data_IF_031213148460
#
_entry.id   IF_031213148460
#
_cell.length_a   1.000
_cell.length_b   1.000
_cell.length_c   1.000
_cell.angle_alpha   90.00
_cell.angle_beta   90.00
_cell.angle_gamma   90.00
#
_symmetry.space_group_name_H-M   'P 1'
#
loop_
_entity.id
_entity.type
_entity.pdbx_description
1 polymer ?
#
# COMPACT_ATOMS: atom_id res chain seq x y z
N UNK A 1 55.72 -27.90 -39.17
CA UNK A 1 54.88 -26.94 -39.01
C UNK A 1 53.42 -27.53 -39.64
N UNK A 2 52.55 -26.91 -38.32
CA UNK A 2 51.00 -26.82 -38.47
C UNK A 2 50.58 -26.83 -37.71
N UNK A 3 49.71 -25.93 -37.25
CA UNK A 3 49.26 -25.24 -35.96
C UNK A 3 48.24 -25.75 -35.38
N UNK A 4 47.49 -25.98 -33.82
CA UNK A 4 46.73 -26.39 -33.57
C UNK A 4 45.47 -25.49 -33.35
N UNK A 5 44.47 -25.72 -33.70
CA UNK A 5 42.97 -24.54 -34.00
C UNK A 5 42.50 -25.11 -32.62
N UNK A 6 42.88 -24.06 -31.80
CA UNK A 6 42.10 -23.78 -30.13
C UNK A 6 41.11 -23.49 -30.60
N UNK A 7 39.93 -24.14 -30.20
CA UNK A 7 38.40 -23.21 -30.36
C UNK A 7 38.16 -23.19 -29.08
N UNK A 8 38.30 -21.71 -28.44
CA UNK A 8 37.72 -20.84 -27.65
C UNK A 8 35.91 -20.96 -27.60
N UNK A 9 35.46 -22.20 -26.74
CA UNK A 9 34.02 -22.07 -26.25
C UNK A 9 33.87 -20.94 -25.57
N UNK A 10 33.82 -19.65 -26.01
CA UNK A 10 32.71 -18.63 -25.15
C UNK A 10 31.73 -18.90 -24.01
N UNK A 11 31.39 -19.40 -23.13
CA UNK A 11 30.47 -20.04 -22.45
C UNK A 11 29.71 -18.46 -21.70
N UNK A 12 28.54 -18.49 -22.30
CA UNK A 12 27.67 -17.27 -22.48
C UNK A 12 26.96 -17.44 -20.99
N UNK A 13 27.53 -16.88 -19.79
CA UNK A 13 27.17 -17.34 -18.95
C UNK A 13 25.83 -15.99 -18.86
N UNK A 14 25.08 -16.53 -18.88
CA UNK A 14 23.52 -15.52 -18.92
C UNK A 14 22.98 -15.88 -17.45
N UNK A 15 23.75 -14.92 -16.51
CA UNK A 15 23.45 -14.63 -15.43
C UNK A 15 22.14 -13.68 -15.38
N UNK A 16 20.57 -14.87 -15.38
CA UNK A 16 19.16 -13.98 -15.20
C UNK A 16 19.29 -13.08 -13.62
N UNK A 17 19.46 -11.56 -13.98
CA UNK A 17 19.59 -10.72 -12.72
C UNK A 17 18.19 -11.26 -12.57
N UNK A 18 17.44 -11.94 -11.44
CA UNK A 18 16.45 -12.07 -11.03
C UNK A 18 15.88 -10.90 -9.96
N UNK A 19 15.13 -9.66 -10.54
CA UNK A 19 14.62 -8.97 -9.82
C UNK A 19 13.95 -9.41 -8.53
N UNK A 20 14.13 -9.69 -7.43
CA UNK A 20 13.54 -9.93 -6.70
C UNK A 20 11.86 -8.44 -6.40
N UNK A 21 10.72 -9.03 -6.76
CA UNK A 21 10.03 -7.61 -6.10
C UNK A 21 9.94 -7.71 -4.80
N UNK A 22 10.28 -6.20 -4.07
CA UNK A 22 10.40 -6.22 -3.12
C UNK A 22 9.85 -6.88 -1.61
N UNK A 23 10.65 -7.43 -0.18
CA UNK A 23 10.69 -8.86 0.02
C UNK A 23 9.44 -8.30 0.87
N UNK A 24 8.65 -9.03 1.17
CA UNK A 24 7.29 -9.32 2.47
C UNK A 24 7.68 -8.15 3.76
N UNK A 25 6.77 -6.83 3.86
CA UNK A 25 6.80 -6.25 4.86
C UNK A 25 6.67 -6.81 5.99
N UNK A 26 7.15 -6.80 6.90
CA UNK A 26 7.38 -7.31 8.17
C UNK A 26 6.50 -6.70 9.41
N UNK A 27 5.56 -6.26 9.10
CA UNK A 27 4.25 -5.65 10.09
C UNK A 27 3.09 -4.40 8.97
N UNK A 28 1.98 -4.51 9.31
CA UNK A 28 1.44 -3.01 8.78
C UNK A 28 1.74 -2.38 9.72
N UNK A 29 1.61 -0.77 9.10
CA UNK A 29 1.40 0.45 10.06
C UNK A 29 0.69 -0.36 11.04
N UNK A 30 1.02 0.63 12.94
CA UNK A 30 0.74 0.70 13.89
C UNK A 30 -1.14 1.60 13.72
N UNK A 31 -1.98 0.90 14.36
CA UNK A 31 -3.20 2.08 14.57
C UNK A 31 -2.84 3.47 14.92
N UNK A 32 -1.61 3.57 16.08
CA UNK A 32 -1.37 4.45 17.01
C UNK A 32 -0.47 5.60 15.55
N UNK A 33 0.16 5.20 14.97
CA UNK A 33 1.44 5.54 14.15
C UNK A 33 0.16 6.55 12.84
N UNK A 34 -0.55 5.58 12.58
CA UNK A 34 -1.80 5.76 11.58
C UNK A 34 -2.52 7.65 12.27
N UNK A 35 -3.11 7.12 13.74
CA UNK A 35 -3.81 8.15 14.67
C UNK A 35 -2.71 9.32 14.74
N UNK A 36 -1.51 9.18 14.85
CA UNK A 36 -0.78 10.26 14.84
C UNK A 36 -0.21 11.09 13.69
N UNK A 37 0.05 10.68 12.32
CA UNK A 37 0.10 10.99 11.33
C UNK A 37 -1.36 11.64 10.77
N UNK A 38 -2.25 10.98 11.05
CA UNK A 38 -3.49 11.59 10.24
C UNK A 38 -3.50 11.19 8.70
N UNK A 39 -5.08 11.65 8.29
CA UNK A 39 -5.09 11.80 6.50
C UNK A 39 -4.97 13.31 6.50
N UNK A 40 -4.48 13.75 5.21
CA UNK A 40 -4.16 15.08 4.87
C UNK A 40 -4.85 15.47 3.18
N UNK A 41 -5.69 14.06 2.64
CA UNK A 41 -5.89 14.12 1.68
C UNK A 41 -7.17 13.73 1.80
N UNK A 42 -8.18 13.63 0.57
CA UNK A 42 -9.29 12.73 -0.17
C UNK A 42 -9.65 13.34 -1.27
N UNK A 43 -10.53 11.72 -2.15
CA UNK A 43 -10.86 11.23 -3.12
C UNK A 43 -12.41 11.06 -2.88
N UNK A 44 -13.29 11.74 -3.44
CA UNK A 44 -14.74 11.36 -4.60
C UNK A 44 -14.16 9.76 -5.19
N UNK A 45 -15.17 8.87 -5.08
CA UNK A 45 -15.55 7.98 -5.24
C UNK A 45 -16.68 7.52 -5.94
N UNK A 46 -17.19 6.39 -6.94
CA UNK A 46 -18.42 6.47 -7.05
C UNK A 46 -19.69 5.79 -6.33
N UNK A 47 -18.51 5.40 -4.78
CA UNK A 47 -19.24 4.97 -3.44
C UNK A 47 -19.39 5.84 -2.50
N UNK A 48 -18.59 7.07 -2.94
CA UNK A 48 -18.22 8.47 -2.06
C UNK A 48 -17.13 8.71 -1.44
N UNK A 49 -16.87 9.25 -0.83
CA UNK A 49 -15.32 9.71 -0.16
C UNK A 49 -14.24 8.60 0.62
N UNK A 50 -13.54 8.74 0.41
CA UNK A 50 -11.98 7.80 0.89
C UNK A 50 -10.93 9.18 1.46
N UNK A 51 -10.83 9.45 2.67
CA UNK A 51 -9.57 10.39 3.46
C UNK A 51 -8.64 9.22 3.34
N UNK A 52 -7.20 10.03 2.84
CA UNK A 52 -6.20 9.24 2.91
C UNK A 52 -4.75 9.75 3.54
N UNK A 53 -3.83 9.22 3.32
CA UNK A 53 -2.21 9.95 3.29
C UNK A 53 -1.97 8.84 2.68
N UNK A 54 -0.20 9.13 1.80
CA UNK A 54 0.07 8.60 0.89
C UNK A 54 1.18 9.25 1.40
N UNK A 55 2.25 7.82 0.45
CA UNK A 55 4.05 7.79 0.64
C UNK A 55 4.10 8.10 1.72
N UNK A 56 3.72 7.56 2.70
CA UNK A 56 4.12 7.51 4.67
C UNK A 56 4.89 6.08 5.07
N UNK A 57 5.90 6.48 5.59
CA UNK A 57 6.50 5.44 6.00
C UNK A 57 5.78 4.43 7.71
N UNK A 58 4.92 5.83 8.25
CA UNK A 58 4.71 5.38 9.60
C UNK A 58 5.59 4.65 10.43
N UNK A 59 5.08 3.66 11.44
CA UNK A 59 6.30 3.29 12.18
C UNK A 59 6.78 1.33 11.59
N UNK A 60 6.97 1.58 9.99
CA UNK A 60 6.75 0.51 9.50
C UNK A 60 8.46 0.60 8.49
N UNK A 61 9.23 0.07 7.64
CA UNK A 61 10.39 0.10 6.94
C UNK A 61 10.33 0.44 5.45
N UNK A 62 8.06 0.16 5.30
CA UNK A 62 8.20 0.52 3.80
C UNK A 62 7.14 1.62 3.63
N UNK A 63 7.10 2.36 2.64
CA UNK A 63 5.79 3.43 2.24
C UNK A 63 4.69 2.96 1.72
N UNK A 64 3.80 3.61 2.63
CA UNK A 64 2.30 3.30 2.59
C UNK A 64 1.83 4.19 1.90
N UNK A 65 0.76 3.66 0.84
CA UNK A 65 -0.85 4.63 0.81
C UNK A 65 -1.90 4.49 2.08
N UNK A 66 -2.24 4.79 2.96
CA UNK A 66 -3.56 5.04 3.78
C UNK A 66 -4.83 5.33 3.13
N UNK A 67 -5.84 4.62 3.21
CA UNK A 67 -7.37 5.40 3.06
C UNK A 67 -8.04 4.77 3.78
N UNK A 68 -9.16 5.81 4.31
CA UNK A 68 -10.15 5.12 5.02
C UNK A 68 -11.47 5.80 4.50
N UNK A 69 -12.72 4.76 3.86
CA UNK A 69 -13.83 5.05 3.13
C UNK A 69 -14.21 5.66 4.51
N UNK A 70 -15.20 7.35 4.26
CA UNK A 70 -15.55 8.18 5.07
C UNK A 70 -17.33 8.23 4.67
N UNK A 71 -17.53 7.39 3.34
CA UNK A 71 -18.99 7.40 2.63
C UNK A 71 -19.31 8.52 2.02
N UNK A 72 -20.70 9.05 1.97
CA UNK A 72 -20.95 10.21 1.24
C UNK A 72 -21.05 11.65 1.78
N UNK A 73 -20.21 12.80 1.57
CA UNK A 73 -19.97 13.80 2.22
C UNK A 73 -19.61 14.93 0.94
N UNK A 74 -20.17 16.33 1.76
CA UNK A 74 -20.48 17.44 0.91
C UNK A 74 -18.91 17.98 -0.37
N UNK A 75 -17.62 17.58 0.54
CA UNK A 75 -16.64 18.11 0.24
C UNK A 75 -15.27 17.59 0.82
N UNK A 76 -13.95 17.98 0.29
CA UNK A 76 -12.59 17.43 0.50
C UNK A 76 -12.70 17.27 1.92
N UNK A 77 -12.33 18.91 2.13
CA UNK A 77 -12.34 19.44 3.98
C UNK A 77 -13.26 18.37 4.96
N UNK A 78 -14.55 18.21 4.55
CA UNK A 78 -15.47 17.23 5.09
C UNK A 78 -14.88 15.85 5.05
N UNK A 79 -14.34 14.90 4.25
CA UNK A 79 -13.81 13.77 4.06
C UNK A 79 -12.50 14.34 5.08
N UNK A 80 -11.76 14.79 5.17
CA UNK A 80 -10.49 14.72 5.73
C UNK A 80 -10.36 14.98 6.87
N UNK A 81 -11.57 16.20 7.55
CA UNK A 81 -11.96 16.18 8.94
C UNK A 81 -12.90 14.78 9.42
N UNK A 82 -13.98 13.98 8.98
CA UNK A 82 -13.81 12.51 9.23
C UNK A 82 -13.45 11.57 9.22
N UNK A 83 -12.40 11.40 8.37
CA UNK A 83 -11.45 10.64 8.34
C UNK A 83 -10.61 10.75 9.33
N UNK A 84 -9.95 11.51 9.80
CA UNK A 84 -9.28 12.11 10.96
C UNK A 84 -9.96 11.39 12.06
N UNK A 85 -11.12 11.60 12.06
CA UNK A 85 -11.93 11.34 13.74
C UNK A 85 -12.22 9.83 13.74
N UNK A 86 -12.85 9.10 12.39
CA UNK A 86 -12.81 7.69 12.18
C UNK A 86 -11.24 6.80 13.27
N UNK A 87 -9.84 7.69 12.55
CA UNK A 87 -8.83 6.89 12.99
C UNK A 87 -8.43 5.93 14.70
N UNK A 88 -9.83 6.93 15.36
CA UNK A 88 -9.69 6.62 16.73
C UNK A 88 -10.78 5.57 17.12
N UNK A 89 -11.59 5.10 15.76
CA UNK A 89 -12.17 3.47 16.02
C UNK A 89 -11.59 2.46 15.35
N UNK A 90 -10.46 2.93 15.03
CA UNK A 90 -9.83 1.98 13.89
C UNK A 90 -8.85 0.77 15.16
N UNK A 91 -8.99 -1.00 14.56
CA UNK A 91 -8.36 -1.54 14.99
C UNK A 91 -7.61 -2.55 13.87
N UNK A 92 -6.56 -3.35 14.02
CA UNK A 92 -6.04 -3.99 13.26
C UNK A 92 -6.18 -5.00 13.14
N UNK A 93 -6.42 -6.17 11.89
CA UNK A 93 -6.89 -7.22 11.75
C UNK A 93 -6.07 -8.24 11.40
N UNK A 94 -4.52 -7.92 12.18
CA UNK A 94 -3.80 -8.76 11.77
C UNK A 94 -2.37 -8.20 10.99
N UNK A 95 -1.40 -9.24 10.28
CA UNK A 95 -0.43 -8.86 9.48
C UNK A 95 -0.53 -8.94 8.14
N UNK A 96 0.87 -8.11 7.23
CA UNK A 96 0.19 -7.94 6.02
C UNK A 96 -0.20 -9.18 4.95
N UNK A 97 -1.15 -8.87 4.18
CA UNK A 97 -1.56 -10.09 3.08
C UNK A 97 -0.96 -9.53 1.72
N UNK A 98 -0.79 -10.31 1.22
CA UNK A 98 -0.41 -10.24 -0.28
C UNK A 98 -1.85 -10.44 -1.52
N UNK A 99 -1.58 -9.03 -2.23
CA UNK A 99 -2.11 -9.31 -3.29
C UNK A 99 -2.06 -9.15 -4.36
N UNK A 100 -1.29 -10.08 -5.43
CA UNK A 100 -0.77 -10.00 -6.81
C UNK A 100 0.70 -9.41 -5.88
N UNK A 101 1.14 -7.81 -6.79
CA UNK A 101 2.48 -7.47 -6.63
C UNK A 101 2.39 -6.41 -5.25
N UNK A 102 1.42 -6.65 -4.49
CA UNK A 102 0.91 -5.45 -3.88
C UNK A 102 0.83 -5.97 -2.12
N UNK A 103 0.56 -5.51 -0.98
CA UNK A 103 0.99 -6.20 0.20
C UNK A 103 -0.04 -4.75 0.88
N UNK A 104 -0.85 -5.77 1.22
CA UNK A 104 -2.04 -4.32 2.14
C UNK A 104 -2.25 -4.73 3.56
N UNK A 105 -2.83 -3.84 4.55
CA UNK A 105 -3.64 -4.27 5.44
C UNK A 105 -4.58 -3.64 5.60
N UNK A 106 -5.41 -4.39 5.99
CA UNK A 106 -7.42 -3.88 6.59
C UNK A 106 -7.26 -3.36 8.03
N UNK A 107 -7.97 -2.30 8.46
CA UNK A 107 -8.43 -1.86 9.70
C UNK A 107 -9.90 -1.66 9.76
N UNK A 108 -10.51 -2.29 10.73
CA UNK A 108 -12.03 -2.25 11.43
C UNK A 108 -11.97 -1.53 12.14
N UNK A 109 -13.82 -1.01 11.98
CA UNK A 109 -13.75 -0.35 12.86
C UNK A 109 -14.17 -1.20 14.51
N UNK A 110 -14.93 -0.28 15.20
CA UNK A 110 -15.32 -0.88 16.54
C UNK A 110 -16.53 -2.23 16.40
N UNK A 111 -17.22 -2.12 15.61
CA UNK A 111 -17.78 -2.93 15.14
C UNK A 111 -17.35 -4.07 14.23
N UNK A 112 -16.25 -4.04 13.96
CA UNK A 112 -15.72 -5.34 13.01
C UNK A 112 -15.39 -5.12 11.81
N UNK A 113 -16.08 -4.21 11.28
CA UNK A 113 -16.58 -4.03 9.66
C UNK A 113 -15.31 -3.31 8.83
N UNK A 114 -14.67 -3.74 7.99
CA UNK A 114 -13.50 -3.53 7.15
C UNK A 114 -13.86 -1.54 6.69
N UNK A 115 -13.00 -0.91 6.97
CA UNK A 115 -13.21 0.48 6.95
C UNK A 115 -12.21 1.30 6.30
N UNK A 116 -11.03 0.85 6.43
CA UNK A 116 -9.43 1.43 5.81
C UNK A 116 -8.02 -0.29 5.46
N UNK A 117 -7.67 0.75 4.87
CA UNK A 117 -6.43 0.02 3.58
C UNK A 117 -5.48 0.35 4.14
N UNK A 118 -4.34 0.33 4.41
CA UNK A 118 -3.01 0.38 3.51
C UNK A 118 -1.94 0.01 3.10
N UNK A 119 -1.42 0.32 1.79
CA UNK A 119 -1.07 -0.95 1.07
C UNK A 119 0.04 -0.64 0.32
N UNK A 120 1.15 -0.95 0.04
CA UNK A 120 2.21 -0.79 -0.12
C UNK A 120 2.90 -2.01 -1.45
N UNK A 121 3.90 -1.55 -2.08
CA UNK A 121 4.46 -0.13 -1.94
C UNK A 121 3.59 0.81 -2.07
N UNK A 122 4.06 1.86 -1.67
CA UNK A 122 3.07 3.45 -1.82
C UNK A 122 2.68 3.34 -3.02
N UNK A 123 1.08 3.25 -3.63
CA UNK A 123 0.59 3.64 -5.05
C UNK A 123 0.05 5.20 -4.79
N UNK A 124 -0.28 5.57 -6.05
CA UNK A 124 -1.31 6.61 -5.85
C UNK A 124 -2.58 6.80 -5.94
N UNK A 125 -2.84 7.55 -5.04
CA UNK A 125 -4.59 7.15 -4.24
C UNK A 125 -5.64 7.03 -5.74
N UNK A 126 -5.20 7.68 -6.55
CA UNK A 126 -6.07 7.24 -8.42
C UNK A 126 -5.81 6.00 -8.76
N UNK A 127 -4.49 5.24 -8.66
CA UNK A 127 -4.62 3.84 -8.89
C UNK A 127 -4.79 3.00 -8.02
N UNK A 128 -4.40 3.14 -6.26
CA UNK A 128 -5.57 2.55 -5.39
C UNK A 128 -7.25 2.58 -5.66
N UNK A 129 -7.78 3.75 -5.67
CA UNK A 129 -9.34 3.61 -6.66
C UNK A 129 -9.83 2.63 -7.48
N UNK A 130 -8.44 3.16 -8.48
CA UNK A 130 -8.89 2.22 -9.52
C UNK A 130 -9.15 -0.16 -9.19
N UNK A 131 -7.92 0.41 -8.48
CA UNK A 131 -7.99 -1.12 -8.36
C UNK A 131 -9.49 -1.76 -7.29
N UNK A 132 -10.15 -0.71 -6.55
CA UNK A 132 -11.00 -1.39 -5.65
C UNK A 132 -12.40 -1.10 -6.33
N UNK A 133 -12.66 -0.18 -7.48
CA UNK A 133 -13.30 -0.34 -8.31
C UNK A 133 -13.81 -1.53 -9.40
N UNK A 134 -13.02 -2.58 -9.17
CA UNK A 134 -12.61 -3.65 -10.21
C UNK A 134 -13.44 -5.07 -9.80
#
# INVERSE_FOLDING_TARGET
MKRLLQSCSLALLVSSSAFAFGDAPTQCPGVESLQAIGVNDARDIDLGWVALNWNNYYDTQEQWTFGIFVGDVKDKEIAIKRGNRMLKSLKSNGGPQQDSDLWFCEYTNRQGQPVAMAITPAIDPVDMIRRLVR
#
